data_IF_207245948649
#
_entry.id   IF_207245948649
#
_cell.length_a   1.000
_cell.length_b   1.000
_cell.length_c   1.000
_cell.angle_alpha   90.00
_cell.angle_beta   90.00
_cell.angle_gamma   90.00
#
_symmetry.space_group_name_H-M   'P 1'
#
loop_
_entity.id
_entity.type
_entity.pdbx_description
1 polymer ?
#
# COMPACT_ATOMS: atom_id res chain seq x y z
N UNK A 1 -8.81 -33.55 10.57
CA UNK A 1 -8.48 -32.78 12.00
C UNK A 1 -6.82 -32.45 11.57
N UNK A 2 -6.29 -31.12 12.03
CA UNK A 2 -4.91 -31.44 12.39
C UNK A 2 -4.43 -32.34 13.18
N UNK A 3 -3.59 -32.84 13.56
CA UNK A 3 -2.17 -33.93 14.21
C UNK A 3 -1.67 -32.69 15.73
N UNK A 4 -1.46 -33.28 16.22
CA UNK A 4 -0.70 -32.46 17.46
C UNK A 4 0.54 -31.96 17.12
N UNK A 5 1.17 -32.73 16.09
CA UNK A 5 2.55 -32.60 15.36
C UNK A 5 2.40 -31.53 14.30
N UNK A 6 1.51 -31.61 14.02
CA UNK A 6 0.80 -30.53 12.74
C UNK A 6 0.31 -29.19 12.44
N UNK A 7 0.10 -29.30 14.06
CA UNK A 7 -0.23 -27.60 14.87
C UNK A 7 1.05 -26.81 15.23
N UNK A 8 2.41 -28.03 15.71
CA UNK A 8 3.40 -27.33 15.98
C UNK A 8 4.19 -26.86 15.10
N UNK A 9 4.57 -27.91 14.26
CA UNK A 9 4.98 -27.33 12.67
C UNK A 9 4.61 -26.54 12.26
N UNK A 10 2.73 -25.96 11.81
CA UNK A 10 2.46 -24.68 11.52
C UNK A 10 2.80 -23.54 12.36
N UNK A 11 3.23 -23.55 13.83
CA UNK A 11 2.66 -22.46 14.94
C UNK A 11 4.79 -22.15 14.72
N UNK A 12 5.19 -22.63 13.78
CA UNK A 12 7.27 -22.88 14.02
C UNK A 12 7.38 -21.97 12.51
N UNK A 13 6.73 -22.19 11.57
CA UNK A 13 6.56 -21.91 10.37
C UNK A 13 5.94 -20.63 10.29
N UNK A 14 4.70 -20.28 11.30
CA UNK A 14 4.11 -18.85 11.56
C UNK A 14 4.92 -18.06 12.33
N UNK A 15 5.78 -18.47 12.82
CA UNK A 15 6.49 -17.64 13.72
C UNK A 15 7.86 -17.41 12.62
N UNK A 16 8.55 -18.13 12.12
CA UNK A 16 9.07 -17.84 11.06
C UNK A 16 8.78 -17.07 9.83
N UNK A 17 7.62 -16.84 9.70
CA UNK A 17 7.43 -16.17 8.49
C UNK A 17 7.48 -14.72 9.05
N UNK A 18 6.60 -14.63 10.71
CA UNK A 18 6.63 -13.24 11.27
C UNK A 18 7.65 -12.36 11.34
N UNK A 19 8.83 -13.42 11.81
CA UNK A 19 10.13 -12.82 12.25
C UNK A 19 10.81 -12.21 10.67
N UNK A 20 10.31 -13.04 9.77
CA UNK A 20 11.13 -12.50 8.69
C UNK A 20 10.59 -11.69 7.94
N UNK A 21 8.80 -10.93 8.46
CA UNK A 21 8.37 -10.24 7.51
C UNK A 21 8.58 -8.74 8.41
N UNK A 22 9.10 -7.41 7.89
CA UNK A 22 8.68 -6.23 8.43
C UNK A 22 7.28 -6.12 8.87
N UNK A 23 6.40 -6.33 8.14
CA UNK A 23 5.13 -6.10 8.09
C UNK A 23 3.90 -6.84 8.33
N UNK A 24 3.11 -6.86 9.24
CA UNK A 24 2.17 -7.97 9.17
C UNK A 24 0.87 -7.32 9.31
N UNK A 25 -0.23 -7.51 8.22
CA UNK A 25 -1.85 -6.71 8.30
C UNK A 25 -2.57 -7.46 8.28
N UNK A 26 -3.84 -7.45 9.17
CA UNK A 26 -4.68 -8.14 9.75
C UNK A 26 -6.28 -7.44 9.38
N UNK A 27 -6.71 -8.59 8.28
CA UNK A 27 -7.89 -8.50 8.03
C UNK A 27 -9.13 -9.30 7.69
N UNK A 28 -10.61 -8.92 8.34
CA UNK A 28 -11.75 -9.27 8.05
C UNK A 28 -11.84 -9.89 6.47
N UNK A 29 -12.24 -11.01 6.16
CA UNK A 29 -12.39 -11.23 4.58
C UNK A 29 -13.91 -12.03 4.45
N UNK A 30 -14.54 -12.11 5.89
CA UNK A 30 -16.30 -12.06 5.69
C UNK A 30 -16.94 -11.56 4.65
N UNK A 31 -18.00 -12.51 3.82
CA UNK A 31 -18.27 -12.01 2.70
C UNK A 31 -17.83 -12.05 1.40
N UNK A 32 -16.53 -12.31 0.72
CA UNK A 32 -15.63 -12.05 0.06
C UNK A 32 -15.79 -13.43 -0.83
N UNK A 33 -16.35 -13.24 -2.27
CA UNK A 33 -16.38 -14.72 -2.97
C UNK A 33 -14.79 -15.38 -3.03
N UNK A 34 -14.65 -16.75 -3.37
CA UNK A 34 -13.31 -17.08 -4.06
C UNK A 34 -12.60 -16.69 -4.96
N UNK A 35 -13.41 -16.26 -5.82
CA UNK A 35 -12.79 -15.56 -6.86
C UNK A 35 -12.04 -13.98 -6.63
N UNK A 36 -12.56 -13.07 -6.07
CA UNK A 36 -11.80 -12.35 -5.38
C UNK A 36 -10.38 -12.60 -4.42
N UNK A 37 -10.80 -13.57 -3.55
CA UNK A 37 -9.84 -14.18 -2.85
C UNK A 37 -8.63 -14.26 -3.65
N UNK A 38 -9.01 -14.92 -4.79
CA UNK A 38 -7.89 -15.64 -5.26
C UNK A 38 -6.78 -14.49 -6.16
N UNK A 39 -7.81 -13.34 -6.47
CA UNK A 39 -7.55 -11.90 -7.17
C UNK A 39 -6.80 -11.14 -6.22
N UNK A 40 -7.10 -11.50 -5.43
CA UNK A 40 -6.13 -10.67 -3.92
C UNK A 40 -4.90 -11.35 -3.82
N UNK A 41 -5.08 -12.52 -3.56
CA UNK A 41 -3.67 -13.44 -3.39
C UNK A 41 -2.72 -13.31 -4.87
N UNK A 42 -3.19 -13.16 -5.88
CA UNK A 42 -2.52 -12.96 -7.18
C UNK A 42 -1.49 -11.57 -7.18
N UNK A 43 -2.58 -10.64 -7.00
CA UNK A 43 -1.97 -8.98 -6.86
C UNK A 43 -0.84 -9.10 -5.72
N UNK A 44 -1.26 -9.66 -4.56
CA UNK A 44 -0.04 -9.57 -3.39
C UNK A 44 0.91 -10.53 -3.90
N UNK A 45 1.01 -11.80 -4.43
CA UNK A 45 1.96 -12.52 -4.65
C UNK A 45 2.92 -12.09 -5.99
N UNK A 46 2.31 -11.20 -6.37
CA UNK A 46 3.47 -10.08 -7.62
C UNK A 46 4.27 -9.40 -6.66
N UNK A 47 3.53 -8.54 -5.65
CA UNK A 47 4.42 -7.77 -5.12
C UNK A 47 5.71 -8.88 -3.54
N UNK A 48 5.74 -10.15 -3.67
CA UNK A 48 6.23 -11.03 -2.29
C UNK A 48 5.44 -11.07 -1.19
N UNK A 49 3.81 -10.74 -1.51
CA UNK A 49 3.44 -10.48 -0.17
C UNK A 49 2.35 -12.46 -0.25
N UNK A 50 2.70 -12.47 1.34
CA UNK A 50 2.21 -13.68 1.38
C UNK A 50 0.56 -13.40 2.51
N UNK A 51 -0.44 -13.88 1.42
CA UNK A 51 -1.74 -13.47 2.27
C UNK A 51 -2.30 -14.97 2.59
N UNK A 52 -2.21 -15.11 3.71
CA UNK A 52 -3.09 -16.58 4.98
C UNK A 52 -4.04 -16.12 5.30
N UNK A 53 -5.37 -17.12 5.00
CA UNK A 53 -6.17 -17.26 6.26
C UNK A 53 -5.44 -18.31 7.33
N UNK A 54 -5.80 -17.39 8.56
CA UNK A 54 -5.27 -18.56 9.75
C UNK A 54 -6.31 -18.77 10.46
N UNK A 55 -5.84 -19.77 11.28
CA UNK A 55 -7.03 -19.79 12.83
C UNK A 55 -6.59 -19.05 13.52
N UNK A 56 -7.77 -18.17 14.65
CA UNK A 56 -7.14 -17.38 15.54
C UNK A 56 -6.41 -17.77 16.13
N UNK A 57 -6.77 -19.08 16.73
CA UNK A 57 -6.44 -19.46 18.71
C UNK A 57 -4.83 -19.85 18.15
N UNK A 58 -4.48 -20.53 16.79
CA UNK A 58 -3.00 -20.98 16.54
C UNK A 58 -2.32 -19.48 16.00
N UNK A 59 -2.73 -19.01 15.85
CA UNK A 59 -1.87 -17.38 15.36
C UNK A 59 -1.80 -16.82 16.33
N UNK A 60 -2.26 -16.72 17.62
CA UNK A 60 -2.60 -16.49 19.22
C UNK A 60 -1.16 -17.08 19.76
N UNK A 61 -1.11 -18.30 19.43
CA UNK A 61 -0.13 -18.99 20.28
C UNK A 61 1.27 -19.23 19.66
N UNK A 62 1.43 -18.81 18.08
CA UNK A 62 2.65 -18.06 17.64
C UNK A 62 2.63 -17.09 17.93
N UNK A 63 2.40 -15.93 18.16
CA UNK A 63 2.59 -14.31 18.41
C UNK A 63 3.25 -14.23 20.11
N UNK A 64 2.32 -15.32 20.75
CA UNK A 64 2.63 -15.21 22.05
C UNK A 64 4.24 -15.68 22.31
N UNK A 65 4.61 -16.20 21.36
CA UNK A 65 6.36 -16.62 20.95
C UNK A 65 7.33 -15.42 20.20
N UNK A 66 6.67 -14.44 19.60
CA UNK A 66 7.29 -13.48 19.08
C UNK A 66 7.19 -12.49 19.80
N UNK A 67 7.67 -11.26 19.23
CA UNK A 67 7.49 -9.97 19.72
C UNK A 67 6.41 -9.10 19.90
N UNK A 68 5.37 -9.52 18.88
CA UNK A 68 3.99 -9.58 18.30
C UNK A 68 2.99 -9.47 19.52
N UNK A 69 3.20 -9.61 20.78
CA UNK A 69 1.85 -9.81 21.74
C UNK A 69 0.61 -9.45 21.67
N UNK A 70 1.29 -8.03 21.20
CA UNK A 70 -0.50 -6.76 21.50
C UNK A 70 -0.96 -6.98 20.33
N UNK A 71 -0.57 -7.69 18.94
CA UNK A 71 -1.70 -8.12 18.07
C UNK A 71 -2.34 -9.09 18.06
N UNK A 72 -2.67 -9.76 19.42
CA UNK A 72 -3.44 -11.10 19.73
C UNK A 72 -4.85 -10.25 19.68
N UNK A 73 -5.32 -8.69 20.55
CA UNK A 73 -6.41 -8.37 20.50
C UNK A 73 -7.15 -8.10 19.07
N UNK A 74 -6.01 -7.58 17.57
CA UNK A 74 -6.74 -7.84 16.35
C UNK A 74 -7.08 -9.13 16.42
N UNK A 75 -7.19 -10.28 16.36
CA UNK A 75 -7.77 -11.57 16.07
C UNK A 75 -8.66 -11.92 17.07
N UNK A 76 -10.14 -11.67 16.32
CA UNK A 76 -11.07 -11.36 16.76
C UNK A 76 -12.12 -12.02 15.31
N UNK A 77 -12.74 -12.86 15.06
CA UNK A 77 -13.59 -13.40 13.95
C UNK A 77 -13.30 -13.88 12.87
N UNK A 78 -13.46 -13.57 11.43
CA UNK A 78 -12.85 -14.37 10.52
C UNK A 78 -11.33 -14.02 9.80
N UNK A 79 -10.35 -13.85 10.64
CA UNK A 79 -9.32 -13.07 9.98
C UNK A 79 -8.25 -13.65 9.09
N UNK A 80 -7.53 -12.81 8.35
CA UNK A 80 -6.75 -13.30 7.51
C UNK A 80 -5.38 -12.30 7.77
N UNK A 81 -4.15 -12.74 7.23
CA UNK A 81 -3.02 -12.27 7.86
C UNK A 81 -2.30 -12.03 6.43
N UNK A 82 -1.83 -10.55 5.45
CA UNK A 82 -0.69 -10.67 5.19
C UNK A 82 0.30 -10.29 5.85
N UNK A 83 1.96 -11.25 5.20
CA UNK A 83 3.15 -11.01 5.55
C UNK A 83 3.63 -10.42 4.71
N UNK A 84 4.67 -9.49 5.08
CA UNK A 84 5.10 -8.41 3.44
C UNK A 84 6.45 -7.95 4.41
N UNK A 85 7.58 -7.93 3.63
CA UNK A 85 8.68 -7.02 3.66
C UNK A 85 8.74 -5.62 3.51
N UNK A 86 7.48 -5.17 2.72
CA UNK A 86 7.37 -3.77 2.19
C UNK A 86 5.79 -3.41 2.94
N UNK A 87 5.73 -3.24 4.23
CA UNK A 87 4.80 -2.49 4.66
C UNK A 87 3.64 -1.47 3.95
N UNK A 88 4.33 -0.76 2.95
CA UNK A 88 3.88 0.05 1.77
C UNK A 88 2.65 -0.28 1.16
N UNK A 89 3.53 -0.86 0.48
CA UNK A 89 3.05 -1.84 -0.43
C UNK A 89 1.84 -2.82 -0.40
N UNK A 90 1.65 -3.44 1.12
CA UNK A 90 1.31 -4.32 1.86
C UNK A 90 -0.03 -3.69 2.31
N UNK A 91 0.11 -2.48 2.41
CA UNK A 91 -1.29 -1.72 3.02
C UNK A 91 -1.64 -1.17 1.77
N UNK A 92 -1.10 -0.34 0.93
CA UNK A 92 -1.68 -0.01 -0.02
C UNK A 92 -2.81 -0.87 -1.07
N UNK A 93 -2.22 -2.17 -1.41
CA UNK A 93 -3.13 -2.91 -2.14
C UNK A 93 -4.03 -3.51 -1.44
N UNK A 94 -4.30 -3.76 -0.04
CA UNK A 94 -5.17 -3.89 1.05
C UNK A 94 -6.22 -2.65 1.25
N UNK A 95 -5.79 -1.43 1.25
CA UNK A 95 -6.65 -0.30 0.89
C UNK A 95 -7.39 -0.30 -0.24
N UNK A 96 -6.71 -0.05 -1.59
CA UNK A 96 -7.07 -0.56 -2.68
C UNK A 96 -8.25 -1.31 -2.55
N UNK A 97 -8.46 -2.55 -2.01
CA UNK A 97 -8.81 -3.38 -2.83
C UNK A 97 -9.93 -3.70 -1.87
N UNK A 98 -9.78 -3.09 -0.26
CA UNK A 98 -10.80 -3.00 0.76
C UNK A 98 -12.16 -1.64 0.07
N UNK A 99 -11.52 -0.42 -1.05
CA UNK A 99 -12.29 0.64 -1.27
C UNK A 99 -13.18 -0.41 -2.53
N UNK A 100 -12.82 -0.99 -3.33
CA UNK A 100 -12.90 -1.95 -4.45
C UNK A 100 -14.67 -3.08 -3.79
N UNK A 101 -13.85 -3.60 -2.73
CA UNK A 101 -14.95 -4.45 -1.85
C UNK A 101 -15.30 -4.51 -0.94
N UNK A 102 -16.13 -3.82 -0.44
CA UNK A 102 -16.67 -3.20 0.99
C UNK A 102 -16.50 -4.70 2.04
N UNK A 103 -16.90 -5.96 1.57
CA UNK A 103 -16.60 -6.85 2.39
C UNK A 103 -15.25 -7.34 3.04
N UNK A 104 -14.11 -6.55 2.22
CA UNK A 104 -13.13 -6.68 3.05
C UNK A 104 -12.54 -5.73 4.28
N UNK A 105 -12.57 -5.70 4.98
CA UNK A 105 -12.14 -4.69 6.14
C UNK A 105 -10.93 -4.95 6.65
N UNK A 106 -10.20 -3.71 6.83
CA UNK A 106 -9.13 -3.57 7.61
C UNK A 106 -8.95 -3.88 8.87
N UNK A 107 -8.38 -3.93 10.01
CA UNK A 107 -8.06 -3.95 11.36
C UNK A 107 -7.49 -3.60 11.35
N UNK A 108 -6.48 -3.46 10.90
CA UNK A 108 -5.23 -3.11 11.91
C UNK A 108 -3.79 -3.97 11.28
N UNK A 109 -2.88 -3.49 12.01
CA UNK A 109 -1.41 -3.82 11.57
C UNK A 109 -0.23 -3.92 12.67
N UNK A 110 0.84 -4.23 12.06
CA UNK A 110 2.14 -4.33 12.83
C UNK A 110 2.98 -3.16 11.89
N UNK A 111 3.73 -2.87 11.99
CA UNK A 111 5.19 -1.95 11.25
C UNK A 111 6.00 -2.04 12.10
N UNK A 112 7.29 -2.44 11.64
CA UNK A 112 8.86 -2.62 12.91
C UNK A 112 8.41 -2.13 13.85
N UNK A 113 7.38 -3.60 14.84
CA UNK A 113 7.39 -3.24 16.40
C UNK A 113 5.68 -2.25 16.46
N UNK A 114 5.35 -1.42 15.60
CA UNK A 114 4.42 -0.59 15.95
C UNK A 114 2.93 -0.77 15.69
N UNK A 115 2.13 -1.29 16.72
CA UNK A 115 0.77 -1.78 16.08
C UNK A 115 0.09 -0.13 15.79
N UNK A 116 -0.65 -0.53 14.59
CA UNK A 116 -1.19 0.52 13.80
C UNK A 116 -2.85 -0.15 13.79
N UNK A 117 -3.56 0.65 14.05
CA UNK A 117 -5.07 0.95 13.89
C UNK A 117 -5.60 0.86 12.26
N UNK A 118 -6.50 0.72 12.16
CA UNK A 118 -7.42 1.24 10.58
C UNK A 118 -7.25 2.21 10.22
N UNK A 119 -7.01 3.11 10.85
CA UNK A 119 -6.43 4.88 10.60
C UNK A 119 -4.72 5.15 10.46
N UNK A 120 -4.53 4.28 11.23
CA UNK A 120 -2.75 3.76 10.79
C UNK A 120 -2.73 3.17 9.75
N UNK A 121 -3.38 2.41 9.27
CA UNK A 121 -2.90 1.12 8.14
C UNK A 121 -3.26 2.18 7.08
N UNK A 122 -4.48 2.89 7.00
CA UNK A 122 -4.62 3.44 5.87
C UNK A 122 -3.54 5.00 5.57
N UNK A 123 -3.27 5.66 6.77
CA UNK A 123 -1.94 6.56 6.71
C UNK A 123 -0.65 6.06 6.08
N UNK A 124 -0.36 4.85 6.29
CA UNK A 124 0.77 4.14 5.49
C UNK A 124 0.42 3.88 4.21
N UNK A 125 -0.97 3.36 3.93
CA UNK A 125 -1.10 2.60 2.59
C UNK A 125 -0.91 4.39 1.81
N UNK A 126 -1.08 5.25 2.00
CA UNK A 126 -1.06 6.77 1.38
C UNK A 126 -0.09 7.24 1.53
N UNK A 127 1.28 6.74 1.98
CA UNK A 127 2.77 7.38 1.89
C UNK A 127 2.98 6.37 0.30
N UNK A 128 4.23 7.41 -0.34
CA UNK A 128 5.10 6.93 -1.42
C UNK A 128 5.64 5.86 -0.85
N UNK A 129 6.13 5.09 -2.21
CA UNK A 129 7.27 3.92 -2.03
C UNK A 129 8.71 4.68 -2.23
N UNK A 130 9.81 3.94 -1.51
CA UNK A 130 11.27 4.22 -1.77
C UNK A 130 11.13 5.05 -2.75
N UNK A 131 10.97 4.26 -3.77
CA UNK A 131 11.22 5.02 -5.22
C UNK A 131 10.54 6.32 -5.96
N UNK A 132 9.12 6.10 -4.85
CA UNK A 132 8.33 6.92 -5.67
C UNK A 132 9.09 8.40 -4.65
N UNK A 133 9.24 8.31 -3.55
CA UNK A 133 9.90 9.46 -2.76
C UNK A 133 10.56 9.90 -3.41
N UNK A 134 11.71 8.95 -3.70
CA UNK A 134 12.92 9.33 -4.67
C UNK A 134 12.60 9.87 -6.00
N UNK A 135 11.57 9.73 -6.77
CA UNK A 135 11.59 10.60 -7.52
C UNK A 135 10.43 11.81 -7.27
N UNK A 136 9.72 11.94 -6.34
CA UNK A 136 9.49 13.20 -5.62
C UNK A 136 10.32 14.39 -5.43
N UNK A 137 11.58 13.76 -4.50
CA UNK A 137 12.87 14.24 -4.65
C UNK A 137 13.14 15.05 -5.66
N UNK A 138 13.48 14.32 -6.51
CA UNK A 138 14.20 14.65 -8.09
C UNK A 138 13.23 15.62 -9.10
N UNK A 139 11.76 15.22 -8.65
CA UNK A 139 10.89 15.82 -9.41
C UNK A 139 10.84 17.91 -8.93
N UNK A 140 11.20 17.38 -7.38
CA UNK A 140 10.92 18.87 -6.76
C UNK A 140 11.91 19.73 -7.48
N UNK A 141 13.17 19.09 -7.29
CA UNK A 141 14.42 19.83 -7.63
C UNK A 141 14.56 20.01 -9.14
N UNK A 142 13.76 19.39 -10.09
CA UNK A 142 13.64 19.60 -11.57
C UNK A 142 12.51 21.17 -11.70
N UNK A 143 11.45 21.25 -10.56
CA UNK A 143 10.08 21.64 -10.55
C UNK A 143 10.67 22.93 -10.89
N UNK A 144 11.59 23.98 -10.66
CA UNK A 144 11.96 25.10 -11.01
C UNK A 144 12.21 25.41 -12.50
N UNK A 145 13.48 24.69 -12.77
CA UNK A 145 13.71 24.46 -14.24
C UNK A 145 12.44 24.26 -15.41
N UNK A 146 11.31 23.35 -15.42
CA UNK A 146 10.39 23.32 -15.66
C UNK A 146 9.22 24.14 -16.09
N UNK A 147 9.24 24.92 -14.74
CA UNK A 147 8.16 25.79 -14.69
C UNK A 147 8.73 27.02 -15.51
N UNK A 148 10.00 27.67 -16.12
CA UNK A 148 10.53 28.37 -16.51
C UNK A 148 10.69 28.16 -17.78
N UNK A 149 11.18 26.54 -18.36
CA UNK A 149 10.62 26.26 -19.72
C UNK A 149 8.95 26.76 -19.88
N UNK A 150 8.22 25.55 -19.09
CA UNK A 150 6.68 25.85 -19.45
C UNK A 150 6.07 27.56 -19.22
N UNK A 151 6.51 28.41 -19.10
CA UNK A 151 6.21 29.52 -19.25
C UNK A 151 6.83 30.62 -20.46
N UNK A 152 8.17 29.77 -21.02
CA UNK A 152 8.79 30.36 -22.31
C UNK A 152 8.31 29.87 -23.45
N UNK A 153 7.31 28.81 -23.01
CA UNK A 153 6.93 27.45 -24.13
C UNK A 153 5.35 28.42 -24.38
N UNK A 154 4.30 28.90 -23.17
CA UNK A 154 3.45 29.03 -23.31
C UNK A 154 3.46 30.92 -23.71
N UNK A 155 4.33 31.86 -23.78
CA UNK A 155 4.82 32.89 -24.25
C UNK A 155 5.18 32.86 -25.99
N UNK A 156 5.68 32.07 -26.10
CA UNK A 156 5.91 32.07 -27.47
C UNK A 156 5.12 31.19 -28.27
N UNK A 157 3.78 30.28 -27.62
CA UNK A 157 2.38 30.31 -28.21
C UNK A 157 1.96 31.22 -28.25
N UNK A 158 1.56 32.00 -27.02
CA UNK A 158 0.85 33.63 -27.14
C UNK A 158 1.21 34.41 -28.59
N UNK A 159 2.96 34.67 -28.85
CA UNK A 159 3.41 35.13 -29.56
C UNK A 159 2.87 35.06 -31.61
N UNK A 160 2.87 33.35 -31.35
CA UNK A 160 2.51 32.89 -32.63
C UNK A 160 1.27 32.63 -33.14
N UNK A 161 0.64 33.05 -31.99
CA UNK A 161 -0.89 33.56 -32.24
C UNK A 161 -1.13 34.66 -32.72
N UNK A 162 -0.28 35.54 -32.42
CA UNK A 162 -1.16 37.14 -33.08
C UNK A 162 -1.17 37.53 -34.24
N UNK A 163 -1.97 37.73 -34.71
CA UNK A 163 -1.89 38.10 -36.09
C UNK A 163 -0.85 39.44 -36.10
N UNK A 164 -0.06 39.12 -37.47
CA UNK A 164 1.09 39.96 -37.82
C UNK A 164 0.57 41.52 -37.82
N UNK A 165 0.81 42.46 -36.87
CA UNK A 165 0.50 43.89 -36.81
C UNK A 165 0.40 44.62 -37.98
N UNK A 166 -0.18 44.80 -38.94
CA UNK A 166 0.06 45.52 -40.09
C UNK A 166 0.69 46.77 -39.89
N UNK A 167 2.12 47.22 -39.67
CA UNK A 167 2.16 48.55 -40.20
C UNK A 167 1.83 49.22 -41.03
N UNK A 168 0.80 50.05 -41.01
CA UNK A 168 0.62 51.01 -42.15
C UNK A 168 0.58 52.07 -41.60
N UNK A 169 1.61 52.96 -41.25
CA UNK A 169 1.45 54.22 -41.18
C UNK A 169 1.98 54.84 -42.00
N UNK A 170 0.64 54.89 -43.04
CA UNK A 170 1.24 55.95 -44.08
C UNK A 170 1.44 57.73 -43.53
N UNK A 171 2.16 58.26 -44.11
CA UNK A 171 2.32 60.11 -43.96
C UNK A 171 1.58 60.52 -45.19
N UNK A 172 -0.18 61.07 -44.60
CA UNK A 172 -0.76 61.87 -45.42
C UNK A 172 -0.18 63.67 -45.71
N UNK A 173 0.36 63.89 -47.30
CA UNK A 173 0.87 65.18 -47.06
C UNK A 173 -0.40 66.22 -46.73
#
# INVERSE_FOLDING_TARGET
MMNKEQKKNYIEEMVSKIENSKAVMVTHYQGLTMTQLDELRAKMREHGIIFKITKNRITKLALEKTKCKDLSNLFTGPTAVAFGEDAIMSARILSKFAKDNENLKLIGGMMENEILDQAGVMNVANLPTLDEARANIVGILNASASKLVSILLARSEKMSSLPPENSETQPKE
#
